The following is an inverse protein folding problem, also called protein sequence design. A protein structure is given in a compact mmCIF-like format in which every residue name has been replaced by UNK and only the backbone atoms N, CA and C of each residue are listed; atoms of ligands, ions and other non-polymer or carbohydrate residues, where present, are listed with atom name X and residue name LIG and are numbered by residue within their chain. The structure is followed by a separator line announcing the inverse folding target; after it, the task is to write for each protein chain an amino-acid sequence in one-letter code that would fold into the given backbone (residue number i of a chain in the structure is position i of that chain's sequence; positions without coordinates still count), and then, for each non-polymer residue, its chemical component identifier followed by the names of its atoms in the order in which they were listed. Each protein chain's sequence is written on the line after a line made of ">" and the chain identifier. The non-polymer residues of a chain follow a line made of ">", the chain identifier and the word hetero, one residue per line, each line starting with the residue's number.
data_IF_187465359329
#
_entry.id   IF_187465359329
#
_cell.length_a   1.000
_cell.length_b   1.000
_cell.length_c   1.000
_cell.angle_alpha   90.00
_cell.angle_beta   90.00
_cell.angle_gamma   90.00
#
_symmetry.space_group_name_H-M   'P 1'
#
loop_
_entity.id
_entity.type
_entity.pdbx_description
1 polymer ?
#
# COMPACT_ATOMS: atom_id res chain seq x y z
N UNK A 1 9.11 7.49 5.73
CA UNK A 1 8.16 6.54 4.92
C UNK A 1 7.74 7.57 3.64
N UNK A 2 7.81 6.17 2.20
CA UNK A 2 7.66 6.57 1.75
C UNK A 2 6.08 5.35 0.88
N UNK A 3 5.23 6.22 0.66
CA UNK A 3 4.06 5.34 0.26
C UNK A 3 3.70 5.31 -1.30
N UNK A 4 3.71 4.22 -1.83
CA UNK A 4 3.35 3.94 -3.26
C UNK A 4 2.13 2.95 -3.66
N UNK A 5 1.08 4.01 -4.20
CA UNK A 5 -0.19 3.18 -4.62
C UNK A 5 -0.68 3.31 -5.80
N UNK A 6 -1.52 2.80 -6.63
CA UNK A 6 -1.92 2.23 -7.71
C UNK A 6 -2.56 1.48 -7.96
N UNK A 7 -3.65 1.12 -8.89
CA UNK A 7 -4.73 -0.53 -9.15
C UNK A 7 -3.46 -1.08 -8.79
N UNK A 8 -3.97 -2.56 -9.15
CA UNK A 8 -3.78 -4.16 -9.08
C UNK A 8 -2.97 -4.22 -10.64
N UNK A 9 -1.47 -4.64 -10.51
CA UNK A 9 -1.18 -4.80 -11.68
C UNK A 9 -0.19 -3.83 -12.25
N UNK A 10 -0.63 -2.39 -11.71
CA UNK A 10 -0.03 -1.01 -12.21
C UNK A 10 1.80 -1.38 -12.08
N UNK A 11 2.35 -2.47 -11.63
CA UNK A 11 3.63 -2.48 -11.63
C UNK A 11 4.55 -1.42 -10.45
N UNK A 12 4.04 -1.54 -9.61
CA UNK A 12 4.51 -0.76 -8.17
C UNK A 12 5.37 -1.07 -7.57
N UNK A 13 5.86 -3.12 -7.30
CA UNK A 13 6.59 -3.54 -6.66
C UNK A 13 7.80 -2.96 -7.64
N UNK A 14 7.82 -3.04 -9.34
CA UNK A 14 8.92 -2.97 -10.13
C UNK A 14 9.81 -1.57 -9.77
N UNK A 15 8.58 -1.03 -9.74
CA UNK A 15 9.19 0.51 -9.46
C UNK A 15 9.47 0.61 -8.15
N UNK A 16 9.40 -0.34 -6.66
CA UNK A 16 10.04 0.34 -6.02
C UNK A 16 11.42 -0.30 -5.97
N UNK A 17 11.18 -1.77 -6.64
CA UNK A 17 12.43 -2.48 -6.71
C UNK A 17 13.84 -1.39 -7.32
N UNK A 18 13.19 -0.52 -8.73
CA UNK A 18 13.56 0.40 -9.34
C UNK A 18 14.72 1.17 -8.64
N UNK A 19 14.40 1.70 -7.22
CA UNK A 19 14.77 2.75 -6.58
C UNK A 19 16.11 1.93 -5.71
N UNK A 20 16.39 0.95 -6.32
CA UNK A 20 18.19 0.04 -5.23
C UNK A 20 17.85 -0.59 -4.75
N UNK A 21 16.54 -1.44 -4.80
CA UNK A 21 16.38 -2.31 -3.62
C UNK A 21 15.99 -3.88 -4.42
N UNK A 22 16.09 -5.01 -3.68
CA UNK A 22 16.09 -6.18 -4.51
C UNK A 22 15.12 -6.66 -4.05
N UNK A 23 14.67 -8.22 -4.33
CA UNK A 23 13.20 -8.94 -4.02
C UNK A 23 13.36 -10.03 -2.24
N UNK A 24 14.32 -9.59 -1.71
CA UNK A 24 14.92 -9.71 -0.17
C UNK A 24 14.26 -9.14 0.36
N UNK A 25 14.80 -7.75 0.32
CA UNK A 25 14.10 -6.64 0.61
C UNK A 25 12.63 -6.20 0.76
N UNK A 26 11.73 -7.25 0.07
CA UNK A 26 10.57 -7.14 0.22
C UNK A 26 9.51 -7.93 1.63
N UNK A 27 8.76 -7.67 2.40
CA UNK A 27 7.91 -7.86 3.68
C UNK A 27 6.20 -8.29 2.40
N UNK A 28 5.91 -9.33 3.13
CA UNK A 28 4.57 -9.32 2.97
C UNK A 28 3.56 -9.30 3.95
N UNK A 29 4.14 -9.36 4.96
CA UNK A 29 3.38 -9.76 6.28
C UNK A 29 4.14 -8.78 7.68
N UNK A 30 3.28 -8.37 8.75
CA UNK A 30 3.77 -7.52 9.20
C UNK A 30 4.13 -8.88 11.15
N UNK A 31 4.60 -8.33 12.04
CA UNK A 31 5.95 -7.38 11.91
C UNK A 31 7.42 -7.56 10.96
N UNK A 32 7.59 -6.76 10.89
CA UNK A 32 8.62 -6.77 9.61
C UNK A 32 9.74 -5.67 10.07
N UNK A 33 11.20 -6.01 9.72
CA UNK A 33 12.42 -4.67 9.18
C UNK A 33 12.68 -4.82 8.38
N UNK A 34 12.16 -5.08 7.40
CA UNK A 34 12.48 -5.21 5.35
C UNK A 34 12.27 -3.67 5.25
N UNK A 35 12.93 -3.26 4.26
CA UNK A 35 12.38 -1.79 3.82
C UNK A 35 11.06 -1.73 3.02
N UNK A 36 10.58 -2.59 2.39
CA UNK A 36 9.74 -2.55 1.42
C UNK A 36 8.53 -3.99 2.29
N UNK A 37 7.66 -2.77 2.71
CA UNK A 37 6.24 -3.75 2.77
C UNK A 37 5.29 -3.43 1.85
N UNK A 38 5.32 -4.94 1.38
CA UNK A 38 4.15 -5.06 -0.18
C UNK A 38 2.58 -5.79 0.13
N UNK A 39 2.08 -5.51 -0.33
CA UNK A 39 0.69 -5.81 -0.32
C UNK A 39 -0.44 -5.14 1.15
N UNK A 40 -0.33 -4.33 1.42
CA UNK A 40 -0.67 -3.40 2.48
C UNK A 40 -2.60 -4.49 2.61
N UNK A 41 -3.09 -3.70 1.16
CA UNK A 41 -4.25 -4.44 1.31
C UNK A 41 -4.82 -6.04 1.43
N UNK A 42 -4.04 -6.76 1.67
CA UNK A 42 -4.00 -8.33 2.10
C UNK A 42 -3.81 -8.19 3.85
N UNK A 43 -2.86 -7.53 3.86
CA UNK A 43 -2.66 -7.30 5.43
C UNK A 43 -3.88 -6.57 6.61
N UNK A 44 -4.79 -5.59 5.65
CA UNK A 44 -6.22 -4.81 6.08
C UNK A 44 -7.29 -5.93 6.04
N UNK A 45 -7.08 -6.94 5.10
CA UNK A 45 -8.18 -7.98 5.11
C UNK A 45 -7.76 -8.90 6.20
N UNK A 46 -6.59 -9.50 6.42
CA UNK A 46 -6.27 -10.51 7.13
C UNK A 46 -6.24 -9.76 8.83
N UNK A 47 -6.34 -8.70 8.96
CA UNK A 47 -6.52 -8.03 10.61
C UNK A 47 -7.24 -7.25 10.05
N UNK A 48 -8.52 -6.24 10.29
CA UNK A 48 -9.61 -5.85 10.43
C UNK A 48 -9.05 -4.16 11.20
N UNK A 49 -8.11 -4.78 12.51
CA UNK A 49 -7.63 -3.79 13.30
C UNK A 49 -6.23 -3.34 13.21
N UNK A 50 -5.79 -3.59 12.08
CA UNK A 50 -4.58 -2.68 11.37
C UNK A 50 -4.44 -1.24 11.51
N UNK A 51 -3.73 -0.61 11.45
CA UNK A 51 -3.56 0.94 11.80
C UNK A 51 -2.36 1.56 11.55
N UNK A 52 -2.70 2.64 10.94
CA UNK A 52 -1.19 3.03 10.82
C UNK A 52 0.16 3.42 11.54
N UNK A 53 -0.21 2.96 13.07
CA UNK A 53 0.73 2.88 14.10
C UNK A 53 1.49 1.45 14.32
N UNK A 54 1.13 0.26 13.41
CA UNK A 54 1.65 -1.14 13.35
C UNK A 54 2.41 -1.00 12.03
N UNK A 55 1.99 0.24 11.30
CA UNK A 55 3.02 -0.19 9.71
C UNK A 55 4.70 0.56 10.27
N UNK A 56 5.51 0.02 10.26
CA UNK A 56 6.83 0.33 10.24
C UNK A 56 7.09 1.71 9.31
N UNK A 57 8.28 2.49 9.50
CA UNK A 57 8.82 3.60 8.78
C UNK A 57 9.54 3.16 7.74
N UNK A 58 8.84 2.68 6.54
CA UNK A 58 9.23 1.90 5.56
C UNK A 58 8.80 2.76 3.70
N UNK A 59 9.16 1.76 2.79
CA UNK A 59 8.35 2.17 1.77
C UNK A 59 7.25 0.74 1.75
N UNK A 60 6.18 1.79 2.08
CA UNK A 60 4.74 0.72 1.90
C UNK A 60 3.76 0.81 0.30
N UNK A 61 3.61 -0.43 -0.25
CA UNK A 61 3.25 -0.63 -1.44
C UNK A 61 1.92 -0.85 -1.19
N UNK A 62 0.76 -0.35 -1.71
CA UNK A 62 -0.53 -1.03 -1.36
C UNK A 62 -1.21 -0.87 -2.45
N UNK A 63 -2.50 -1.50 -2.93
CA UNK A 63 -3.35 -1.40 -4.24
C UNK A 63 -4.38 -0.38 -3.70
N UNK A 64 -4.97 0.65 -4.83
CA UNK A 64 -6.08 1.02 -4.50
C UNK A 64 -7.45 0.65 -4.55
N UNK A 65 -8.36 0.77 -4.10
CA UNK A 65 -9.23 -0.20 -3.67
C UNK A 65 -10.67 1.05 -4.16
N UNK A 66 -10.55 1.89 -4.03
CA UNK A 66 -11.33 2.93 -4.78
C UNK A 66 -12.29 3.08 -6.11
N UNK A 67 -10.96 2.84 -7.10
CA UNK A 67 -11.58 3.48 -8.48
C UNK A 67 -12.58 2.54 -8.80
N UNK A 68 -12.85 1.16 -8.44
CA UNK A 68 -13.67 0.19 -8.93
C UNK A 68 -15.17 0.56 -8.67
N UNK A 69 -15.61 -0.42 -9.00
CA UNK A 69 -17.21 -1.06 -8.68
C UNK A 69 -17.41 -1.20 -7.23
N UNK A 70 -18.27 -0.67 -6.23
CA UNK A 70 -19.08 -0.59 -4.99
C UNK A 70 -19.51 -2.35 -5.03
N UNK A 71 -18.35 -3.24 -4.05
CA UNK A 71 -18.89 -4.57 -3.85
C UNK A 71 -20.44 -5.07 -3.41
N UNK A 72 -21.02 -5.79 -3.67
CA UNK A 72 -22.05 -6.00 -3.45
C UNK A 72 -22.04 -6.66 -1.94
N UNK A 73 -21.06 -7.55 -1.02
CA UNK A 73 -20.70 -7.99 -0.20
C UNK A 73 -20.11 -6.85 1.25
N UNK A 74 -21.35 -7.02 2.18
CA UNK A 74 -21.09 -6.05 3.35
C UNK A 74 -19.08 -5.99 3.72
N UNK A 75 -18.38 -6.98 3.76
CA UNK A 75 -16.96 -7.10 4.19
C UNK A 75 -16.37 -6.93 3.39
N UNK A 76 -16.52 -6.73 2.06
CA UNK A 76 -15.77 -6.51 1.16
C UNK A 76 -15.36 -4.88 0.99
N UNK A 77 -17.28 -4.01 1.02
CA UNK A 77 -16.80 -2.84 1.37
C UNK A 77 -16.10 -2.51 2.74
N UNK A 78 -16.70 -2.80 3.73
CA UNK A 78 -15.85 -2.68 4.79
C UNK A 78 -14.56 -2.84 4.55
N UNK A 79 -13.75 -3.89 3.94
CA UNK A 79 -12.44 -3.86 3.57
C UNK A 79 -11.85 -2.55 3.03
N UNK A 80 -12.32 -2.33 1.90
CA UNK A 80 -12.15 -1.42 0.60
C UNK A 80 -12.09 0.23 1.78
N UNK A 81 -13.00 0.18 2.68
CA UNK A 81 -13.21 1.54 3.06
C UNK A 81 -12.36 1.83 4.21
N UNK A 82 -11.94 0.50 5.20
CA UNK A 82 -11.03 0.37 6.10
C UNK A 82 -9.47 0.74 5.13
N UNK A 83 -9.39 0.33 4.31
CA UNK A 83 -8.15 -0.32 3.64
C UNK A 83 -7.78 1.95 3.07
N UNK A 84 -8.76 2.49 2.45
CA UNK A 84 -8.45 3.51 2.16
C UNK A 84 -8.05 4.86 3.06
N UNK A 85 -9.07 4.17 4.54
CA UNK A 85 -8.90 5.16 5.28
C UNK A 85 -7.06 5.48 5.74
N UNK A 86 -6.62 4.29 6.41
CA UNK A 86 -5.21 3.80 6.33
C UNK A 86 -4.54 4.20 5.41
N UNK A 87 -4.63 4.27 3.93
CA UNK A 87 -4.15 4.85 2.93
C UNK A 87 -4.10 6.43 3.49
N UNK A 88 -5.17 7.16 3.83
CA UNK A 88 -5.10 8.06 4.17
C UNK A 88 -4.04 8.85 4.88
N UNK A 89 -4.24 7.72 6.27
CA UNK A 89 -3.46 8.27 7.68
C UNK A 89 -1.85 7.87 7.26
N UNK A 90 -1.99 7.39 6.58
CA UNK A 90 -0.21 6.87 6.09
C UNK A 90 0.31 7.76 5.03
N UNK A 91 -0.44 8.21 3.92
CA UNK A 91 -0.23 9.07 3.22
C UNK A 91 -0.11 10.94 3.80
N UNK A 92 -0.46 11.18 5.33
CA UNK A 92 -0.55 12.27 6.08
C UNK A 92 0.82 12.34 6.69
N UNK A 93 1.65 10.88 7.15
CA UNK A 93 2.67 10.56 7.87
C UNK A 93 3.64 10.85 6.56
N UNK A 94 3.19 10.57 5.70
CA UNK A 94 4.74 9.90 4.71
C UNK A 94 5.43 11.02 4.44
N UNK A 95 6.53 11.29 3.74
CA UNK A 95 7.22 12.05 3.69
C UNK A 95 7.50 12.19 2.02
N UNK A 96 7.19 11.15 1.24
CA UNK A 96 6.56 10.90 -0.32
C UNK A 96 5.54 9.84 -0.67
N UNK A 97 4.80 10.65 -1.50
CA UNK A 97 3.99 9.27 -1.76
C UNK A 97 3.62 9.95 -3.26
N UNK A 98 3.67 8.47 -4.13
CA UNK A 98 3.76 8.34 -6.03
C UNK A 98 2.69 7.18 -5.69
N UNK A 99 1.65 7.65 -6.76
CA UNK A 99 0.89 6.81 -7.44
C UNK A 99 1.58 6.23 -8.69
N UNK A 100 1.37 4.84 -8.95
CA UNK A 100 1.96 4.32 -10.26
C UNK A 100 0.95 3.92 -11.21
N UNK A 101 0.86 4.23 -12.28
CA UNK A 101 -0.10 3.80 -13.61
C UNK A 101 0.87 3.26 -14.66
N UNK A 102 -0.02 1.98 -14.68
CA UNK A 102 1.05 1.63 -16.33
C UNK A 102 2.62 1.21 -15.74
N UNK A 103 3.33 1.38 -14.54
CA UNK A 103 4.15 1.09 -14.53
C UNK A 103 5.27 2.87 -14.50
N UNK A 104 3.89 4.00 -14.44
CA UNK A 104 4.62 5.11 -14.72
C UNK A 104 4.56 5.97 -13.48
N UNK A 105 5.90 6.44 -12.61
CA UNK A 105 4.87 6.56 -11.39
C UNK A 105 5.00 8.26 -11.51
N UNK A 106 4.06 8.93 -10.91
CA UNK A 106 3.78 10.76 -10.33
C UNK A 106 3.65 10.38 -8.88
N UNK A 107 4.33 11.50 -9.13
CA UNK A 107 4.69 12.06 -7.39
C UNK A 107 3.50 13.24 -6.75
N UNK A 108 2.73 12.71 -5.71
CA UNK A 108 1.71 13.46 -5.26
C UNK A 108 1.96 13.96 -4.47
N UNK A 109 2.63 14.15 -3.29
CA UNK A 109 3.63 14.26 -2.16
C UNK A 109 5.21 13.99 -2.35
#
# INVERSE_FOLDING_TARGET
>A
MHLIIGGKGQGKLRYALSLGFTQEDVARSLPTNKPILYGLQTLTREDPALTAADIPDCIVICDELGCGVVPMGYEDRAWRERTGRLLCDLAAKAARVDRVFCGIPMRLK
#
